data_IF_300674439806
#
_entry.id   IF_300674439806
#
_cell.length_a   1.000
_cell.length_b   1.000
_cell.length_c   1.000
_cell.angle_alpha   90.00
_cell.angle_beta   90.00
_cell.angle_gamma   90.00
#
_symmetry.space_group_name_H-M   'P 1'
#
loop_
_entity.id
_entity.type
_entity.pdbx_description
1 polymer ?
#
# COMPACT_ATOMS: atom_id res chain seq x y z
N UNK A 1 39.14 13.59 21.29
CA UNK A 1 39.63 13.25 21.77
C UNK A 1 39.58 12.12 21.40
N UNK A 2 40.86 11.62 20.83
CA UNK A 2 41.01 9.93 20.03
C UNK A 2 40.34 9.34 18.99
N UNK A 3 40.52 9.27 18.33
CA UNK A 3 42.13 8.75 17.33
C UNK A 3 42.14 7.54 17.43
N UNK A 4 42.02 7.04 15.86
CA UNK A 4 42.72 5.42 15.67
C UNK A 4 43.02 3.94 15.90
N UNK A 5 42.14 3.02 15.21
CA UNK A 5 43.18 1.79 15.12
C UNK A 5 42.14 1.64 13.74
N UNK A 6 43.07 1.10 12.48
CA UNK A 6 42.97 0.84 11.88
C UNK A 6 44.44 -0.09 11.73
N UNK A 7 44.42 -0.96 11.76
CA UNK A 7 45.96 -2.10 11.50
C UNK A 7 44.97 -3.65 11.69
N UNK A 8 45.97 -4.62 10.25
CA UNK A 8 45.72 -5.80 9.52
C UNK A 8 45.93 -6.68 10.33
N UNK A 9 45.51 -8.27 10.36
CA UNK A 9 45.87 -9.07 10.96
C UNK A 9 45.72 -9.99 9.68
N UNK A 10 46.55 -10.52 8.86
CA UNK A 10 46.85 -11.13 7.83
C UNK A 10 46.59 -12.50 7.64
N UNK A 11 46.94 -13.08 6.57
CA UNK A 11 46.39 -14.87 6.27
C UNK A 11 46.95 -15.61 7.06
N UNK A 12 46.26 -16.94 7.35
CA UNK A 12 46.53 -18.18 7.12
C UNK A 12 45.46 -18.75 6.36
N UNK A 13 45.54 -19.65 5.64
CA UNK A 13 44.62 -20.44 4.86
C UNK A 13 45.35 -21.89 5.49
N UNK A 14 45.03 -23.17 5.96
CA UNK A 14 44.76 -24.00 5.77
C UNK A 14 43.55 -24.89 6.54
N UNK A 15 42.67 -25.78 6.16
CA UNK A 15 41.72 -26.57 6.55
C UNK A 15 41.81 -27.33 8.44
N UNK A 16 40.96 -27.02 8.48
CA UNK A 16 39.99 -28.37 9.66
C UNK A 16 39.00 -28.11 9.39
N UNK A 17 38.55 -29.41 8.55
CA UNK A 17 37.06 -29.99 8.36
C UNK A 17 36.67 -30.36 10.12
N UNK A 18 35.60 -30.21 10.26
CA UNK A 18 34.84 -30.21 11.66
C UNK A 18 33.63 -29.67 11.70
N UNK A 19 32.09 -30.55 11.14
CA UNK A 19 30.81 -30.68 11.29
C UNK A 19 30.84 -30.64 12.77
N UNK A 20 29.98 -29.76 13.66
CA UNK A 20 29.64 -29.66 15.16
C UNK A 20 27.85 -29.19 14.35
N UNK A 21 27.00 -30.12 14.54
CA UNK A 21 25.70 -30.11 14.92
C UNK A 21 25.10 -28.65 15.61
N UNK A 22 24.91 -27.70 15.02
CA UNK A 22 24.01 -26.36 15.62
C UNK A 22 22.62 -27.09 16.05
N UNK A 23 21.85 -26.30 16.91
CA UNK A 23 20.71 -26.42 17.43
C UNK A 23 19.60 -26.02 16.00
N UNK A 24 19.13 -26.99 16.18
CA UNK A 24 17.62 -26.79 15.63
C UNK A 24 16.69 -26.11 15.89
N UNK A 25 17.18 -24.83 14.70
CA UNK A 25 16.06 -24.06 15.04
C UNK A 25 14.60 -24.88 14.20
N UNK A 26 13.41 -24.92 14.91
CA UNK A 26 12.28 -25.51 13.87
C UNK A 26 11.79 -25.00 13.20
N UNK A 27 11.64 -25.14 12.35
CA UNK A 27 11.21 -23.72 11.25
C UNK A 27 9.74 -23.99 11.06
N UNK A 28 9.53 -23.70 11.64
CA UNK A 28 7.65 -23.00 11.95
C UNK A 28 7.30 -23.22 10.70
N UNK A 29 6.25 -24.09 10.44
CA UNK A 29 5.16 -24.56 9.20
C UNK A 29 5.35 -22.86 8.20
N UNK A 30 5.59 -22.68 7.03
CA UNK A 30 5.60 -22.37 5.72
C UNK A 30 3.93 -22.10 5.85
N UNK A 31 2.87 -21.96 6.32
CA UNK A 31 1.62 -22.11 5.78
C UNK A 31 1.55 -21.37 4.86
N UNK A 32 1.09 -22.52 3.39
CA UNK A 32 0.53 -21.98 2.29
C UNK A 32 -0.17 -20.93 2.34
N UNK A 33 0.44 -19.92 1.82
CA UNK A 33 -0.50 -18.57 1.63
C UNK A 33 -0.71 -18.97 0.19
N UNK A 34 -2.08 -19.06 0.08
CA UNK A 34 -2.76 -18.87 -1.20
C UNK A 34 -2.77 -17.88 -2.37
N UNK A 35 -2.56 -17.88 -3.72
CA UNK A 35 -2.24 -17.16 -4.58
C UNK A 35 -3.40 -15.81 -4.43
N UNK A 36 -2.60 -14.65 -4.43
CA UNK A 36 -3.54 -13.47 -4.48
C UNK A 36 -5.36 -13.97 -5.03
N UNK A 37 -6.47 -13.57 -4.60
CA UNK A 37 -7.88 -14.17 -5.30
C UNK A 37 -7.60 -13.12 -6.54
N UNK A 38 -8.44 -13.84 -7.47
CA UNK A 38 -7.91 -13.11 -9.05
C UNK A 38 -9.29 -11.88 -8.75
N UNK A 39 -9.03 -11.03 -8.39
CA UNK A 39 -9.68 -9.54 -8.69
C UNK A 39 -10.30 -9.24 -10.05
N UNK A 40 -11.13 -8.67 -10.34
CA UNK A 40 -11.70 -7.93 -10.76
C UNK A 40 -11.38 -6.21 -11.21
N UNK A 41 -10.34 -6.28 -10.79
CA UNK A 41 -9.77 -4.52 -10.64
C UNK A 41 -8.76 -4.56 -11.97
N UNK A 42 -9.10 -3.22 -12.21
CA UNK A 42 -7.66 -3.09 -13.32
C UNK A 42 -6.16 -3.10 -12.53
N UNK A 43 -4.83 -3.39 -13.56
CA UNK A 43 -3.85 -3.08 -13.03
C UNK A 43 -2.83 -2.52 -14.00
N UNK A 44 -1.92 -2.32 -13.52
CA UNK A 44 -0.95 -1.56 -14.53
C UNK A 44 0.28 -2.41 -14.90
N UNK A 45 1.04 -2.73 -15.95
CA UNK A 45 2.13 -3.36 -16.01
C UNK A 45 3.11 -3.34 -15.11
N UNK A 46 3.83 -4.19 -14.59
CA UNK A 46 5.08 -4.17 -13.98
C UNK A 46 6.12 -3.41 -14.05
N UNK A 47 6.64 -2.63 -13.33
CA UNK A 47 7.98 -1.98 -13.79
C UNK A 47 9.18 -2.60 -13.38
N UNK A 48 10.40 -2.71 -14.61
CA UNK A 48 11.39 -3.57 -14.23
C UNK A 48 12.25 -3.15 -13.11
N UNK A 49 12.00 -1.90 -12.27
CA UNK A 49 12.91 -1.49 -11.22
C UNK A 49 11.74 -2.09 -10.06
N UNK A 50 11.01 -2.39 -9.82
CA UNK A 50 10.10 -2.95 -8.69
C UNK A 50 10.72 -4.16 -7.84
N UNK A 51 11.68 -4.89 -8.70
CA UNK A 51 12.71 -5.85 -7.72
C UNK A 51 13.98 -5.24 -6.98
N UNK A 52 14.35 -4.07 -7.84
CA UNK A 52 15.16 -3.71 -7.54
C UNK A 52 14.94 -2.23 -6.44
N UNK A 53 13.79 -1.96 -6.29
CA UNK A 53 13.10 -0.65 -5.32
C UNK A 53 12.97 -1.55 -3.95
N UNK A 54 12.09 -2.74 -4.14
CA UNK A 54 11.67 -3.64 -3.30
C UNK A 54 12.47 -3.86 -2.61
N UNK A 55 13.93 -4.71 -3.22
CA UNK A 55 14.94 -5.00 -2.14
C UNK A 55 15.53 -4.36 -1.54
N UNK A 56 15.93 -2.79 -2.20
CA UNK A 56 16.58 -1.53 -1.42
C UNK A 56 15.16 -1.15 -0.20
N UNK A 57 13.89 -0.91 -0.43
CA UNK A 57 13.04 -1.09 0.96
C UNK A 57 13.32 -1.99 2.06
N UNK A 58 13.20 -2.99 1.64
CA UNK A 58 13.32 -4.25 2.81
C UNK A 58 14.68 -4.30 3.24
N UNK A 59 15.95 -3.79 2.63
CA UNK A 59 17.37 -3.53 2.93
C UNK A 59 17.45 -2.47 4.10
N UNK A 60 16.41 -1.75 3.60
CA UNK A 60 16.53 -0.24 4.89
C UNK A 60 15.67 -0.79 5.87
N UNK A 61 14.12 -1.40 5.89
CA UNK A 61 13.23 -1.51 6.94
C UNK A 61 13.87 -2.50 7.83
N UNK A 62 14.40 -3.61 7.74
CA UNK A 62 14.99 -5.00 7.97
C UNK A 62 16.46 -4.52 8.50
N UNK A 63 17.52 -3.49 8.00
CA UNK A 63 18.66 -3.49 8.57
C UNK A 63 18.93 -2.18 9.19
N UNK A 64 18.56 -1.04 9.06
CA UNK A 64 18.87 0.30 8.90
C UNK A 64 17.70 0.87 9.65
N UNK A 65 16.83 0.57 9.70
CA UNK A 65 15.68 0.91 10.71
C UNK A 65 15.55 0.93 12.13
N UNK A 66 15.83 2.16 12.70
CA UNK A 66 16.48 1.63 14.48
C UNK A 66 15.34 0.68 15.08
N UNK A 67 13.91 0.63 14.75
CA UNK A 67 13.14 -0.26 15.45
C UNK A 67 13.36 -1.87 14.98
N UNK A 68 13.91 -2.06 14.04
CA UNK A 68 14.48 -3.51 13.67
C UNK A 68 13.03 -4.26 14.05
N UNK A 69 11.87 -4.12 12.85
CA UNK A 69 10.64 -4.65 13.05
C UNK A 69 10.60 -5.41 11.62
N UNK A 70 10.21 -6.80 12.19
CA UNK A 70 10.25 -7.76 10.68
C UNK A 70 9.35 -7.10 9.90
N UNK A 71 9.72 -7.48 8.13
CA UNK A 71 8.47 -7.22 7.22
C UNK A 71 7.99 -8.63 7.08
N UNK A 72 6.71 -8.24 8.11
CA UNK A 72 5.72 -9.76 7.88
C UNK A 72 4.44 -9.28 8.02
N UNK A 73 3.19 -10.23 8.28
CA UNK A 73 2.01 -9.98 8.26
C UNK A 73 0.91 -9.19 8.89
N UNK A 74 1.88 -8.63 10.21
CA UNK A 74 1.36 -7.83 11.01
C UNK A 74 1.65 -6.27 10.58
N UNK A 75 3.09 -6.25 9.38
CA UNK A 75 3.57 -4.75 9.04
C UNK A 75 2.93 -5.07 7.85
N UNK A 76 2.26 -5.85 7.20
CA UNK A 76 1.26 -5.90 5.77
C UNK A 76 0.10 -5.40 6.20
N UNK A 77 -0.66 -5.68 7.35
CA UNK A 77 -1.96 -5.20 7.37
C UNK A 77 -1.68 -3.70 8.05
N UNK A 78 -0.92 -3.04 8.55
CA UNK A 78 -0.68 -1.63 9.05
C UNK A 78 -0.36 -1.06 8.05
N UNK A 79 0.40 -1.24 7.11
CA UNK A 79 1.04 -0.70 5.72
C UNK A 79 -0.30 -0.77 4.74
N UNK A 80 -1.33 -1.75 5.07
CA UNK A 80 -2.30 -1.52 4.18
C UNK A 80 -3.84 -0.76 4.33
N UNK A 81 -3.69 -0.45 5.76
CA UNK A 81 -4.55 0.42 6.09
C UNK A 81 -3.98 1.69 5.34
N UNK A 82 -2.80 2.40 6.47
CA UNK A 82 -2.23 3.77 5.76
C UNK A 82 -1.90 3.90 4.17
N UNK A 83 -1.60 2.47 3.31
CA UNK A 83 -1.63 2.66 2.08
C UNK A 83 -3.46 2.79 0.84
N UNK A 84 -4.06 2.71 2.38
CA UNK A 84 -5.74 3.26 1.42
C UNK A 84 -5.78 4.23 1.92
N UNK A 85 -5.39 4.82 2.94
CA UNK A 85 -5.66 6.23 2.99
C UNK A 85 -5.00 7.05 2.82
N UNK A 86 -3.57 6.70 2.04
CA UNK A 86 -2.38 7.55 1.51
C UNK A 86 -3.00 7.49 -0.36
N UNK A 87 -3.66 6.30 -0.55
CA UNK A 87 -4.23 6.05 -2.34
C UNK A 87 -5.45 7.24 -2.35
N UNK A 88 -6.28 7.65 -1.32
CA UNK A 88 -8.11 8.30 -1.41
C UNK A 88 -8.08 9.22 -0.37
N UNK A 89 -7.18 9.95 0.24
CA UNK A 89 -7.08 10.23 2.02
C UNK A 89 -8.77 11.42 1.44
N UNK A 90 -9.38 11.61 0.96
CA UNK A 90 -10.79 12.55 0.96
C UNK A 90 -11.95 11.74 0.69
N UNK A 91 -11.68 9.87 0.76
CA UNK A 91 -12.47 9.13 -0.30
C UNK A 91 -13.35 9.71 -1.44
N UNK A 92 -12.73 10.37 -2.29
CA UNK A 92 -13.63 11.43 -3.14
C UNK A 92 -13.47 10.66 -4.43
N UNK A 93 -12.68 9.40 -4.19
CA UNK A 93 -13.08 8.14 -5.96
C UNK A 93 -12.62 6.76 -5.88
N UNK A 94 -12.61 6.36 -4.56
CA UNK A 94 -12.86 5.00 -3.94
C UNK A 94 -14.21 4.74 -3.83
N UNK A 95 -15.53 3.73 -4.31
CA UNK A 95 -16.16 3.06 -3.76
C UNK A 95 -16.54 2.00 -2.28
N UNK A 96 -17.00 1.98 -1.18
CA UNK A 96 -16.93 0.81 -0.64
C UNK A 96 -16.11 -0.38 -1.21
N UNK A 97 -17.36 -1.00 -2.31
CA UNK A 97 -16.62 -1.99 -2.79
C UNK A 97 -15.18 -2.52 -3.28
N UNK A 98 -14.55 -1.16 -4.10
CA UNK A 98 -13.04 -1.42 -4.34
C UNK A 98 -12.33 -1.29 -3.36
N UNK A 99 -12.25 -0.89 -2.21
CA UNK A 99 -11.72 -0.91 -0.92
C UNK A 99 -11.98 -2.24 -0.27
N UNK A 100 -13.16 -2.79 -0.66
CA UNK A 100 -13.13 -4.44 0.33
C UNK A 100 -12.60 -5.56 -0.82
N UNK A 101 -12.69 -4.93 -2.16
CA UNK A 101 -11.61 -5.86 -3.09
C UNK A 101 -10.31 -5.65 -2.75
N UNK A 102 -9.87 -4.35 -2.40
CA UNK A 102 -8.21 -4.09 -2.22
C UNK A 102 -7.63 -4.73 -0.81
N UNK A 103 -9.00 -4.76 -0.29
CA UNK A 103 -8.57 -5.74 1.53
C UNK A 103 -7.86 -7.25 1.58
N UNK A 104 -8.10 -7.88 -0.05
CA UNK A 104 -7.83 -9.12 -0.04
C UNK A 104 -6.10 -9.12 -0.30
N UNK A 105 -5.38 -8.15 -0.50
CA UNK A 105 -4.16 -7.38 -0.11
C UNK A 105 -3.50 -7.18 1.44
N UNK A 106 -4.29 -7.27 2.10
CA UNK A 106 -3.88 -6.46 3.26
C UNK A 106 -2.71 -7.59 3.86
N UNK A 107 -2.57 -8.88 4.23
CA UNK A 107 -1.61 -9.64 4.68
C UNK A 107 -0.89 -9.97 3.25
N UNK A 108 -0.27 -9.44 2.34
CA UNK A 108 0.61 -9.59 1.09
C UNK A 108 1.38 -8.83 1.05
N UNK A 109 1.33 -7.38 1.91
CA UNK A 109 2.65 -6.71 1.25
C UNK A 109 3.62 -7.01 1.59
N UNK A 110 4.46 -7.98 2.09
CA UNK A 110 5.39 -8.42 2.80
C UNK A 110 5.65 -9.25 1.83
N UNK A 111 5.14 -9.97 1.76
CA UNK A 111 5.23 -11.15 0.31
C UNK A 111 5.62 -10.66 -1.33
N UNK A 112 4.61 -9.66 -1.59
CA UNK A 112 4.96 -8.69 -1.87
C UNK A 112 6.45 -7.98 -1.96
N UNK A 113 6.61 -7.47 -1.42
CA UNK A 113 8.28 -6.55 -0.98
C UNK A 113 9.13 -7.71 -1.56
N UNK A 114 9.21 -9.11 -0.97
CA UNK A 114 10.03 -10.00 -0.49
C UNK A 114 10.38 -10.60 -2.15
N UNK A 115 8.96 -10.88 -2.76
CA UNK A 115 9.36 -11.30 -4.47
C UNK A 115 9.66 -10.24 -5.39
N UNK A 116 9.51 -9.04 -4.84
CA UNK A 116 9.41 -7.61 -6.04
C UNK A 116 9.00 -7.60 -6.94
N UNK A 117 7.39 -7.82 -6.75
CA UNK A 117 6.26 -7.61 -7.43
C UNK A 117 5.27 -7.05 -6.75
N UNK A 118 4.92 -5.66 -6.85
CA UNK A 118 4.54 -4.59 -5.78
C UNK A 118 2.99 -4.66 -6.75
N UNK A 119 2.45 -5.95 -6.27
CA UNK A 119 0.94 -6.06 -7.68
C UNK A 119 -0.05 -5.33 -6.60
N UNK A 120 -0.12 -4.79 -5.90
CA UNK A 120 -1.52 -4.12 -4.63
C UNK A 120 -1.17 -2.38 -5.06
N UNK A 121 -0.32 -1.89 -5.58
CA UNK A 121 0.37 -0.56 -5.82
C UNK A 121 -0.35 -0.65 -7.15
N UNK A 122 0.24 -1.81 -7.81
CA UNK A 122 -0.51 -1.60 -9.42
C UNK A 122 -2.24 -1.50 -9.32
N UNK A 123 -2.23 -2.57 -8.94
CA UNK A 123 -3.57 -2.26 -9.13
C UNK A 123 -4.03 -1.16 -8.01
N UNK A 124 -3.87 -0.65 -7.17
CA UNK A 124 -4.92 0.62 -6.75
C UNK A 124 -4.23 1.66 -7.66
N UNK A 125 -2.91 2.26 -8.18
CA UNK A 125 -2.50 2.83 -9.27
C UNK A 125 -3.58 3.17 -10.63
N UNK A 126 -3.56 1.18 -11.07
CA UNK A 126 -4.56 1.74 -12.42
C UNK A 126 -6.82 1.83 -12.04
N UNK A 127 -7.18 1.71 -10.78
CA UNK A 127 -7.88 1.34 -10.29
C UNK A 127 -7.88 2.86 -9.70
N UNK A 128 -7.35 3.73 -9.41
CA UNK A 128 -7.64 5.30 -8.96
C UNK A 128 -7.77 6.07 -10.20
N UNK A 129 -6.56 6.07 -11.48
CA UNK A 129 -6.87 6.65 -12.12
C UNK A 129 -8.22 5.94 -13.42
N UNK A 130 -8.61 5.15 -13.82
CA UNK A 130 -9.78 4.88 -13.75
C UNK A 130 -10.81 5.76 -13.08
N UNK A 131 -11.22 5.48 -11.92
CA UNK A 131 -11.90 6.60 -11.12
C UNK A 131 -11.98 8.14 -11.24
N UNK A 132 -10.51 8.53 -11.85
CA UNK A 132 -10.50 9.88 -11.40
C UNK A 132 -11.42 10.17 -12.74
N UNK A 133 -11.28 9.29 -13.98
CA UNK A 133 -11.91 9.42 -15.34
C UNK A 133 -13.43 9.20 -14.95
N UNK A 134 -14.05 8.57 -13.91
CA UNK A 134 -15.59 8.79 -13.82
C UNK A 134 -15.26 9.82 -13.19
N UNK A 135 -15.04 10.30 -11.84
CA UNK A 135 -15.40 11.45 -11.53
C UNK A 135 -14.92 12.79 -11.87
N UNK A 136 -14.35 12.93 -12.96
CA UNK A 136 -14.02 13.66 -14.49
C UNK A 136 -15.49 14.20 -14.83
N UNK A 137 -16.34 12.99 -14.88
CA UNK A 137 -17.32 13.42 -15.87
C UNK A 137 -18.38 13.80 -14.61
N UNK A 138 -18.32 12.78 -13.77
CA UNK A 138 -19.26 13.72 -12.70
C UNK A 138 -19.36 15.31 -12.56
N UNK A 139 -17.89 15.69 -12.05
CA UNK A 139 -17.65 17.10 -12.22
C UNK A 139 -18.05 18.24 -13.42
N UNK A 140 -17.90 17.41 -14.69
CA UNK A 140 -18.04 18.48 -15.59
C UNK A 140 -20.15 18.05 -16.65
N UNK A 141 -20.36 17.45 -15.86
CA UNK A 141 -21.88 16.94 -15.73
C UNK A 141 -22.41 17.99 -14.40
N UNK A 142 -21.85 18.09 -13.59
CA UNK A 142 -22.30 19.04 -12.59
C UNK A 142 -22.24 20.70 -12.48
N UNK A 143 -20.85 20.97 -13.01
CA UNK A 143 -20.70 22.52 -13.29
C UNK A 143 -21.47 22.83 -14.25
N UNK A 144 -21.75 21.73 -15.43
CA UNK A 144 -22.46 22.62 -16.10
C UNK A 144 -24.17 23.26 -15.67
N UNK A 145 -24.35 22.73 -14.93
CA UNK A 145 -25.62 23.14 -13.73
C UNK A 145 -25.74 24.17 -13.05
N UNK A 146 -26.42 25.41 -13.10
CA UNK A 146 -26.39 26.26 -11.35
C UNK A 146 -26.57 25.22 -10.10
N UNK A 147 -25.67 26.12 -9.40
CA UNK A 147 -26.08 25.35 -7.77
C UNK A 147 -27.21 26.28 -7.03
N UNK A 148 -27.88 25.67 -6.04
CA UNK A 148 -28.91 26.22 -5.26
C UNK A 148 -28.33 26.73 -3.94
N UNK A 149 -28.04 27.78 -3.54
CA UNK A 149 -27.80 28.28 -1.97
C UNK A 149 -29.00 28.75 -1.39
N UNK A 150 -30.29 28.14 -2.17
CA UNK A 150 -31.09 28.96 -0.88
C UNK A 150 -31.19 27.79 0.21
N UNK A 151 -30.80 26.52 -0.35
CA UNK A 151 -30.88 25.11 0.55
C UNK A 151 -29.99 25.17 1.64
N UNK A 152 -30.61 24.68 3.42
CA UNK A 152 -29.72 24.64 4.23
C UNK A 152 -28.91 23.30 4.21
N UNK A 153 -27.75 23.07 3.67
CA UNK A 153 -27.36 21.53 3.33
C UNK A 153 -25.94 21.84 4.56
N UNK A 154 -25.68 20.28 5.18
CA UNK A 154 -24.53 20.19 5.59
C UNK A 154 -23.52 19.57 5.16
N UNK A 155 -21.60 19.35 5.10
CA UNK A 155 -20.86 18.37 4.71
C UNK A 155 -20.06 18.32 5.46
N UNK A 156 -20.07 17.14 5.99
CA UNK A 156 -18.60 16.74 6.82
C UNK A 156 -17.31 17.27 5.95
N UNK A 157 -16.11 17.62 6.75
CA UNK A 157 -15.49 18.19 5.97
C UNK A 157 -13.59 17.40 6.38
N UNK A 158 -14.35 16.41 7.71
CA UNK A 158 -13.49 15.49 7.69
C UNK A 158 -13.37 14.43 7.36
N UNK A 159 -12.23 13.87 6.72
CA UNK A 159 -12.29 12.45 5.73
C UNK A 159 -12.63 11.08 6.92
N UNK A 160 -12.04 11.66 8.03
CA UNK A 160 -12.34 10.00 9.20
C UNK A 160 -13.39 10.28 9.41
N UNK A 161 -14.30 10.94 9.52
CA UNK A 161 -15.75 11.14 9.83
C UNK A 161 -16.85 10.43 8.95
N UNK A 162 -16.01 9.88 7.55
CA UNK A 162 -16.65 9.69 6.60
C UNK A 162 -16.31 8.59 5.85
N UNK A 163 -17.53 7.80 5.07
CA UNK A 163 -17.38 6.41 4.79
C UNK A 163 -17.35 6.59 3.26
N UNK A 164 -16.28 5.58 2.90
CA UNK A 164 -16.29 5.67 0.96
C UNK A 164 -17.71 5.36 1.04
N UNK A 165 -17.91 6.26 -0.34
CA UNK A 165 -19.57 5.76 -0.95
C UNK A 165 -19.26 4.55 -1.48
N UNK A 166 -21.26 4.13 -1.62
CA UNK A 166 -21.43 2.83 -2.07
C UNK A 166 -21.47 2.59 -3.17
N UNK A 167 -21.98 3.41 -4.12
CA UNK A 167 -22.26 3.77 -5.38
C UNK A 167 -21.80 5.05 -5.88
N UNK A 168 -21.75 4.88 -7.53
CA UNK A 168 -21.77 6.18 -8.36
C UNK A 168 -22.64 7.44 -7.77
N UNK A 169 -23.54 6.81 -7.31
CA UNK A 169 -24.75 7.72 -7.30
C UNK A 169 -24.71 8.88 -5.89
N UNK A 170 -24.07 8.03 -4.74
CA UNK A 170 -23.57 8.77 -3.49
C UNK A 170 -22.67 9.09 -3.75
N UNK A 171 -21.45 9.20 -4.47
CA UNK A 171 -19.85 9.63 -4.83
C UNK A 171 -20.48 11.65 -5.57
N UNK A 172 -21.61 10.95 -6.61
CA UNK A 172 -22.12 12.07 -7.65
C UNK A 172 -22.95 13.57 -6.24
N UNK A 173 -23.51 12.85 -5.43
CA UNK A 173 -23.56 13.82 -4.68
C UNK A 173 -23.00 14.16 -3.92
N UNK A 174 -22.36 13.52 -3.01
CA UNK A 174 -20.27 14.26 -2.33
C UNK A 174 -20.05 15.06 -3.28
N UNK A 175 -19.69 15.23 -4.75
CA UNK A 175 -19.05 15.73 -5.54
C UNK A 175 -19.62 17.09 -5.63
N UNK A 176 -21.16 17.17 -6.06
CA UNK A 176 -22.32 18.28 -5.71
C UNK A 176 -21.97 19.02 -4.66
N UNK A 177 -21.98 18.38 -3.37
CA UNK A 177 -21.66 18.79 -1.99
C UNK A 177 -20.09 19.50 -1.82
N UNK A 178 -18.64 19.09 -2.45
CA UNK A 178 -17.67 18.83 -2.00
C UNK A 178 -17.68 20.54 -3.15
N UNK A 179 -18.44 20.55 -3.86
CA UNK A 179 -18.09 21.85 -5.30
C UNK A 179 -18.98 22.80 -4.70
N UNK A 180 -20.08 22.59 -4.36
CA UNK A 180 -21.08 24.17 -3.67
C UNK A 180 -20.45 24.96 -3.19
N UNK A 181 -19.27 23.76 -1.98
CA UNK A 181 -18.40 24.27 -0.79
C UNK A 181 -17.12 24.99 -1.16
N UNK A 182 -17.03 24.89 -2.90
CA UNK A 182 -15.64 25.75 -3.38
C UNK A 182 -16.18 27.13 -3.57
#
# INVERSE_FOLDING_TARGET
>A
MILRLVSACLLLALACNGAAPGPTVKRSSEGQKSAAPKLNLPQLPADQREKLLSQGIKMMLEGEHLRHRPVDDKLSKAAFDEYIEALDPGKLFLLADHVAQLRSYSDQLDDQLRAGNLELARVGAALLKERRGVVAKIISERLAKPFDFSKDEHTETDPEKVGYAQDDRELADRWRKVLKLQ
#
